data_IF_327144067335
#
_entry.id   IF_327144067335
#
_cell.length_a   1.000
_cell.length_b   1.000
_cell.length_c   1.000
_cell.angle_alpha   90.00
_cell.angle_beta   90.00
_cell.angle_gamma   90.00
#
_symmetry.space_group_name_H-M   'P 1'
#
loop_
_entity.id
_entity.type
_entity.pdbx_description
1 polymer ?
#
# COMPACT_ATOMS: atom_id res chain seq x y z
N UNK A 1 2.47 -19.96 12.89
CA UNK A 1 1.60 -18.81 12.27
C UNK A 1 2.03 -18.42 11.10
N UNK A 2 1.47 -18.49 10.07
CA UNK A 2 1.50 -18.10 8.65
C UNK A 2 2.66 -17.19 8.40
N UNK A 3 3.58 -17.04 7.80
CA UNK A 3 4.67 -15.65 7.56
C UNK A 3 4.31 -15.43 6.22
N UNK A 4 3.93 -13.73 5.74
CA UNK A 4 3.28 -13.10 4.84
C UNK A 4 4.22 -11.80 4.64
N UNK A 5 5.13 -11.80 3.37
CA UNK A 5 5.66 -10.68 2.90
C UNK A 5 4.58 -9.48 1.87
N UNK A 6 4.48 -8.26 2.43
CA UNK A 6 3.63 -7.29 2.21
C UNK A 6 4.65 -5.95 1.96
N UNK A 7 4.31 -5.43 0.99
CA UNK A 7 5.04 -4.76 0.42
C UNK A 7 4.22 -3.20 -0.08
N UNK A 8 4.54 -2.16 0.04
CA UNK A 8 3.74 -0.86 -0.61
C UNK A 8 4.59 -0.17 -1.32
N UNK A 9 4.17 0.37 -2.25
CA UNK A 9 5.17 0.95 -3.31
C UNK A 9 4.32 1.89 -4.32
N UNK A 10 4.68 2.93 -4.29
CA UNK A 10 4.23 4.44 -5.26
C UNK A 10 5.18 4.31 -6.69
N UNK A 11 4.03 3.82 -7.70
CA UNK A 11 4.48 3.31 -8.65
C UNK A 11 4.59 4.68 -9.95
N UNK A 12 4.20 5.57 -9.51
CA UNK A 12 4.47 6.75 -10.23
C UNK A 12 4.10 7.04 -11.88
N UNK A 13 2.69 5.98 -11.56
CA UNK A 13 2.16 6.23 -12.51
C UNK A 13 3.05 5.07 -14.08
N UNK A 14 3.74 4.40 -13.50
CA UNK A 14 4.59 3.61 -14.66
C UNK A 14 5.08 4.78 -15.61
N UNK A 15 5.75 6.02 -15.17
CA UNK A 15 5.97 6.67 -16.40
C UNK A 15 8.07 6.41 -16.65
N UNK A 16 8.10 5.58 -15.49
CA UNK A 16 9.83 5.75 -15.31
C UNK A 16 10.08 4.28 -15.73
N UNK A 17 11.06 3.18 -15.73
CA UNK A 17 11.50 1.96 -16.16
C UNK A 17 10.59 1.48 -16.00
N UNK A 18 10.00 0.21 -16.59
CA UNK A 18 8.86 -0.51 -16.01
C UNK A 18 9.55 -1.92 -15.74
N UNK A 19 10.95 -2.22 -16.18
CA UNK A 19 11.32 -3.33 -15.78
C UNK A 19 11.93 -3.39 -14.46
N UNK A 20 13.00 -2.43 -14.42
CA UNK A 20 13.24 -2.24 -13.22
C UNK A 20 12.33 -2.26 -12.36
N UNK A 21 11.13 -1.69 -12.08
CA UNK A 21 10.30 -1.39 -11.98
C UNK A 21 9.57 -3.15 -10.87
N UNK A 22 9.52 -3.68 -12.21
CA UNK A 22 8.90 -5.36 -12.14
C UNK A 22 10.58 -5.89 -11.20
N UNK A 23 12.00 -6.02 -11.58
CA UNK A 23 12.82 -6.28 -10.94
C UNK A 23 12.75 -6.26 -9.42
N UNK A 24 12.25 -4.44 -8.89
CA UNK A 24 12.39 -4.32 -7.42
C UNK A 24 11.22 -4.85 -7.06
N UNK A 25 9.89 -5.16 -7.62
CA UNK A 25 8.81 -5.69 -6.84
C UNK A 25 9.18 -7.13 -6.26
N UNK A 26 9.79 -8.26 -7.83
CA UNK A 26 10.38 -9.08 -7.44
C UNK A 26 11.51 -9.49 -6.38
N UNK A 27 12.21 -8.62 -6.26
CA UNK A 27 13.35 -8.98 -5.52
C UNK A 27 13.23 -8.99 -4.10
N UNK A 28 11.74 -7.93 -4.26
CA UNK A 28 11.15 -8.54 -2.48
C UNK A 28 10.25 -9.47 -2.15
N UNK A 29 9.94 -10.55 -3.18
CA UNK A 29 9.21 -11.57 -2.94
C UNK A 29 7.65 -11.44 -2.25
N UNK A 30 7.20 -10.50 -2.11
CA UNK A 30 6.17 -10.12 -1.69
C UNK A 30 4.91 -11.17 -2.05
N UNK A 31 3.81 -11.37 -1.28
CA UNK A 31 2.98 -12.19 -0.99
C UNK A 31 2.17 -11.28 -1.63
N UNK A 32 2.04 -10.11 -0.82
CA UNK A 32 0.96 -8.78 -1.46
C UNK A 32 1.57 -7.69 -1.52
N UNK A 33 0.99 -6.84 -2.26
CA UNK A 33 1.79 -5.36 -3.10
C UNK A 33 0.49 -4.70 -3.03
N UNK A 34 0.52 -3.31 -2.35
CA UNK A 34 0.18 -2.42 -2.49
C UNK A 34 0.44 -1.51 -3.45
N UNK A 35 0.18 -0.98 -4.04
CA UNK A 35 0.66 0.16 -5.79
C UNK A 35 -0.58 1.29 -5.09
N UNK A 36 0.40 2.18 -5.03
CA UNK A 36 -0.07 3.70 -5.44
C UNK A 36 0.21 4.46 -6.55
N UNK A 37 -0.54 5.48 -7.13
CA UNK A 37 0.00 5.92 -8.53
C UNK A 37 0.05 4.76 -9.50
N UNK A 38 -0.84 4.12 -9.53
CA UNK A 38 -1.61 2.55 -10.37
C UNK A 38 -1.97 3.79 -11.59
N UNK A 39 -1.62 2.92 -12.89
CA UNK A 39 -2.08 4.22 -14.28
C UNK A 39 -3.34 4.05 -14.25
N UNK A 40 -4.36 5.38 -14.36
CA UNK A 40 -5.49 5.61 -14.10
C UNK A 40 -6.09 6.19 -15.56
N UNK A 41 -5.61 6.44 -16.59
CA UNK A 41 -6.21 7.07 -18.14
C UNK A 41 -6.16 6.05 -18.77
N UNK A 42 -6.27 6.30 -20.48
CA UNK A 42 -6.10 5.06 -21.43
C UNK A 42 -4.90 4.00 -21.00
N UNK A 43 -6.04 2.64 -21.35
CA UNK A 43 -5.44 1.40 -21.29
C UNK A 43 -4.77 1.21 -19.75
N UNK A 44 -5.79 1.35 -18.86
CA UNK A 44 -5.17 1.16 -17.30
C UNK A 44 -4.89 -0.09 -17.12
N UNK A 45 -6.36 -0.75 -17.30
CA UNK A 45 -6.28 -2.12 -17.02
C UNK A 45 -5.06 -2.95 -17.77
N UNK A 46 -4.59 -2.68 -18.81
CA UNK A 46 -3.47 -3.35 -19.61
C UNK A 46 -2.09 -3.04 -18.83
N UNK A 47 -2.28 -1.80 -18.53
CA UNK A 47 -0.97 -1.94 -17.79
C UNK A 47 -0.80 -2.32 -16.70
N UNK A 48 -1.82 -2.15 -15.54
CA UNK A 48 -1.93 -2.79 -14.63
C UNK A 48 -1.80 -4.55 -14.50
N UNK A 49 -2.51 -4.95 -15.39
CA UNK A 49 -2.47 -6.42 -15.44
C UNK A 49 -0.80 -6.28 -16.36
N UNK A 50 -0.70 -5.69 -17.00
CA UNK A 50 1.34 -5.75 -17.37
C UNK A 50 2.05 -5.73 -16.26
N UNK A 51 2.10 -4.81 -15.20
CA UNK A 51 2.78 -4.89 -13.39
C UNK A 51 2.64 -6.08 -13.06
N UNK A 52 1.33 -6.48 -13.02
CA UNK A 52 1.37 -7.64 -12.23
C UNK A 52 2.06 -8.87 -12.75
N UNK A 53 1.70 -8.78 -14.29
CA UNK A 53 2.43 -10.42 -15.00
C UNK A 53 4.13 -10.37 -14.77
N UNK A 54 4.70 -9.33 -15.10
CA UNK A 54 6.24 -8.92 -15.10
C UNK A 54 6.40 -9.02 -13.88
N UNK A 55 5.76 -8.54 -12.58
CA UNK A 55 6.13 -8.92 -11.58
C UNK A 55 5.88 -10.46 -10.77
N UNK A 56 5.34 -11.46 -11.55
CA UNK A 56 4.81 -12.47 -10.81
C UNK A 56 3.79 -12.69 -10.20
N UNK A 57 3.20 -11.54 -10.22
CA UNK A 57 1.73 -11.29 -9.66
C UNK A 57 0.60 -11.76 -10.32
N UNK A 58 -0.60 -11.17 -9.49
CA UNK A 58 -2.03 -10.90 -10.14
C UNK A 58 -2.59 -9.84 -9.55
N UNK A 59 -3.69 -9.41 -10.59
CA UNK A 59 -4.32 -7.73 -10.05
C UNK A 59 -5.38 -8.70 -9.13
N UNK A 60 -5.70 -8.00 -8.08
CA UNK A 60 -6.87 -8.42 -6.99
C UNK A 60 -8.07 -7.54 -7.04
N UNK A 61 -7.77 -5.98 -6.99
CA UNK A 61 -8.61 -4.97 -7.15
C UNK A 61 -7.90 -3.80 -7.21
N UNK A 62 -8.78 -2.69 -7.26
CA UNK A 62 -8.09 -1.57 -7.46
C UNK A 62 -7.90 -0.90 -9.05
N UNK A 63 -7.44 0.11 -8.94
CA UNK A 63 -6.34 1.20 -9.98
C UNK A 63 -7.38 2.28 -9.73
N UNK A 64 -8.33 3.01 -11.26
CA UNK A 64 -9.23 3.98 -11.43
C UNK A 64 -10.05 3.98 -9.82
N UNK A 65 -10.76 3.05 -10.05
CA UNK A 65 -12.32 2.92 -8.83
C UNK A 65 -11.82 3.12 -7.51
N UNK A 66 -10.39 3.10 -6.81
CA UNK A 66 -9.57 2.98 -5.66
C UNK A 66 -8.87 4.49 -5.58
N UNK A 67 -9.16 5.08 -6.62
CA UNK A 67 -8.03 6.52 -6.58
C UNK A 67 -6.94 6.54 -6.32
N UNK A 68 -6.56 4.93 -8.46
CA UNK A 68 -5.60 4.51 -8.30
C UNK A 68 -4.92 3.98 -7.69
N UNK A 69 -5.08 3.78 -6.11
CA UNK A 69 -4.36 2.67 -5.38
C UNK A 69 -4.89 0.77 -5.74
N UNK A 70 -3.92 0.04 -5.96
CA UNK A 70 -3.76 -1.15 -6.55
C UNK A 70 -3.44 -2.59 -5.29
N UNK A 71 -4.28 -3.57 -5.70
CA UNK A 71 -4.28 -4.30 -5.11
C UNK A 71 -3.29 -5.19 -5.96
N UNK A 72 -2.19 -5.71 -5.70
CA UNK A 72 -1.60 -7.37 -6.15
C UNK A 72 -1.05 -8.03 -5.09
N UNK A 73 -1.55 -9.66 -5.79
CA UNK A 73 -0.94 -10.99 -4.94
C UNK A 73 -0.41 -11.72 -5.75
N UNK A 74 0.21 -12.93 -4.71
CA UNK A 74 0.59 -13.97 -5.37
C UNK A 74 -0.27 -15.17 -5.52
N UNK A 75 0.13 -15.76 -6.14
CA UNK A 75 -1.10 -17.31 -6.55
C UNK A 75 -1.15 -17.66 -5.47
N UNK A 76 -0.48 -17.98 -4.04
CA UNK A 76 -0.47 -18.47 -3.04
C UNK A 76 -1.42 -17.78 -2.07
N UNK A 77 -2.22 -16.73 -2.51
CA UNK A 77 -3.13 -15.68 -1.90
C UNK A 77 -4.53 -15.84 -2.34
N UNK A 78 -5.58 -16.19 -1.44
CA UNK A 78 -6.98 -16.24 -2.03
C UNK A 78 -7.70 -14.87 -1.64
N UNK A 79 -8.80 -14.73 -2.89
CA UNK A 79 -9.32 -13.43 -2.59
C UNK A 79 -10.71 -13.98 -2.24
N UNK A 80 -11.52 -13.70 -1.14
CA UNK A 80 -12.28 -13.40 -0.45
C UNK A 80 -12.99 -12.75 -0.88
N UNK A 81 -12.78 -11.20 -0.45
CA UNK A 81 -13.89 -10.20 -0.60
C UNK A 81 -13.16 -9.12 -1.26
N UNK A 82 -13.16 -7.87 -2.21
CA UNK A 82 -12.75 -7.21 -2.67
C UNK A 82 -13.89 -5.10 -2.27
N UNK A 83 -13.32 -4.66 -2.37
CA UNK A 83 -14.07 -3.26 -2.50
C UNK A 83 -12.97 -2.74 -2.93
N UNK A 84 -13.62 -1.69 -3.65
CA UNK A 84 -13.37 -0.20 -4.28
C UNK A 84 -13.78 0.94 -4.01
N UNK A 85 -13.43 2.26 -2.77
CA UNK A 85 -13.77 2.99 -2.39
C UNK A 85 -13.32 4.74 -3.08
N UNK A 86 -13.91 5.16 -4.16
CA UNK A 86 -13.87 6.78 -3.17
C UNK A 86 -14.20 7.81 -2.71
N UNK A 87 -12.92 8.10 -2.21
CA UNK A 87 -13.39 9.05 -1.21
C UNK A 87 -13.71 10.63 -1.66
N UNK A 88 -14.04 11.65 -0.60
CA UNK A 88 -14.66 12.80 -1.09
C UNK A 88 -13.91 14.05 -1.92
N UNK A 89 -13.87 14.19 -2.68
CA UNK A 89 -13.42 15.33 -3.53
C UNK A 89 -13.30 16.54 -3.54
N UNK A 90 -12.42 17.43 -2.90
CA UNK A 90 -12.11 19.11 -3.31
C UNK A 90 -12.09 19.34 -4.72
N UNK A 91 -12.47 19.99 -4.62
CA UNK A 91 -12.41 20.91 -6.36
C UNK A 91 -10.97 21.36 -6.24
N UNK A 92 -10.47 21.37 -7.51
CA UNK A 92 -9.16 20.96 -7.85
C UNK A 92 -8.08 20.46 -7.38
N UNK A 93 -8.43 19.07 -6.36
CA UNK A 93 -7.43 18.00 -6.09
C UNK A 93 -7.43 16.98 -7.11
N UNK A 94 -6.53 16.20 -6.52
CA UNK A 94 -6.54 14.80 -6.93
C UNK A 94 -8.29 13.82 -6.10
N UNK A 95 -8.51 13.16 -7.48
CA UNK A 95 -9.63 12.24 -6.76
C UNK A 95 -8.65 11.05 -5.75
N UNK A 96 -8.91 10.71 -4.70
CA UNK A 96 -8.43 9.52 -3.92
C UNK A 96 -9.32 8.75 -3.35
N UNK A 97 -8.52 7.77 -3.02
CA UNK A 97 -9.52 6.25 -2.47
C UNK A 97 -8.98 5.48 -2.16
N UNK A 98 -9.47 3.80 -1.89
CA UNK A 98 -8.74 2.97 -1.10
C UNK A 98 -9.16 1.76 -2.09
N UNK A 99 -8.30 0.82 -2.13
CA UNK A 99 -8.61 -0.63 -2.46
C UNK A 99 -8.58 -1.51 -1.30
N UNK A 100 -9.99 -2.08 -0.73
CA UNK A 100 -9.43 -2.92 0.05
C UNK A 100 -9.92 -4.51 -0.71
N UNK A 101 -9.03 -5.00 -0.10
CA UNK A 101 -9.42 -7.02 -0.14
C UNK A 101 -8.98 -7.31 1.37
N UNK A 102 -10.33 -8.40 1.53
CA UNK A 102 -10.34 -9.34 2.42
C UNK A 102 -9.58 -10.73 1.55
N UNK A 103 -8.34 -11.45 2.34
CA UNK A 103 -7.89 -12.25 1.63
C UNK A 103 -7.41 -13.16 2.78
N UNK A 104 -7.19 -14.34 2.36
CA UNK A 104 -6.65 -15.66 2.81
C UNK A 104 -5.52 -16.49 2.38
N UNK A 105 -4.57 -16.87 3.47
CA UNK A 105 -2.95 -17.02 2.84
C UNK A 105 -2.95 -18.53 3.59
N UNK A 106 -2.19 -19.10 3.95
CA UNK A 106 -2.37 -20.53 4.73
C UNK A 106 -3.35 -20.72 5.88
N UNK A 107 -4.55 -20.34 5.41
CA UNK A 107 -5.44 -21.12 6.49
C UNK A 107 -6.31 -18.84 7.34
N UNK A 108 -5.38 -17.85 7.37
CA UNK A 108 -5.46 -17.48 8.01
C UNK A 108 -6.10 -16.16 6.94
N UNK A 109 -7.25 -15.35 7.77
CA UNK A 109 -7.98 -14.53 7.25
C UNK A 109 -7.31 -13.30 7.31
N UNK A 110 -7.11 -12.11 6.77
CA UNK A 110 -6.49 -10.93 6.86
C UNK A 110 -7.41 -9.33 5.50
N UNK A 111 -7.41 -8.70 5.99
CA UNK A 111 -7.11 -7.60 5.28
C UNK A 111 -6.63 -6.90 5.00
N UNK A 112 -6.83 -6.03 3.54
CA UNK A 112 -5.11 -4.61 3.49
C UNK A 112 -6.37 -3.89 2.93
N UNK A 113 -5.80 -2.65 2.99
CA UNK A 113 -6.29 -1.16 2.30
C UNK A 113 -5.19 -0.44 1.72
N UNK A 114 -5.12 -0.52 0.55
CA UNK A 114 -4.12 0.48 -0.03
C UNK A 114 -4.91 1.96 -0.05
N UNK A 115 -3.89 2.58 0.47
CA UNK A 115 -4.35 4.43 0.14
C UNK A 115 -3.11 5.39 -0.49
N UNK A 116 -3.66 6.25 -0.68
CA UNK A 116 -2.51 7.34 -1.10
C UNK A 116 -3.16 8.78 -0.78
N UNK A 117 -2.81 8.93 0.49
CA UNK A 117 -3.41 10.20 0.58
C UNK A 117 -3.37 12.05 -0.09
N UNK A 118 -3.87 12.70 0.51
CA UNK A 118 -3.83 14.04 -0.09
C UNK A 118 -2.70 14.67 0.41
N UNK A 119 -2.06 15.71 -0.65
CA UNK A 119 -0.73 17.02 -0.33
C UNK A 119 -1.55 17.84 0.88
N UNK A 120 -3.15 17.90 0.63
CA UNK A 120 -3.61 18.77 1.83
C UNK A 120 -4.09 17.79 2.44
N UNK A 121 -3.97 18.98 4.05
CA UNK A 121 -3.68 18.13 5.56
C UNK A 121 -5.43 18.03 5.91
N UNK A 122 -6.37 18.88 5.65
CA UNK A 122 -7.33 18.80 6.06
C UNK A 122 -8.27 17.67 4.90
N UNK A 123 -7.90 17.47 3.75
CA UNK A 123 -8.06 16.54 3.04
C UNK A 123 -8.02 14.93 3.68
N UNK A 124 -6.34 15.07 3.94
CA UNK A 124 -6.06 13.62 4.32
C UNK A 124 -6.68 13.33 5.70
N UNK A 125 -6.92 14.66 6.64
CA UNK A 125 -7.54 14.18 8.07
C UNK A 125 -9.14 13.87 7.45
N UNK A 126 -9.54 14.20 6.93
CA UNK A 126 -11.11 13.95 6.26
C UNK A 126 -11.12 11.86 5.37
N UNK A 127 -10.12 11.92 4.80
CA UNK A 127 -9.91 10.99 3.79
C UNK A 127 -9.55 9.82 5.10
N UNK A 128 -8.71 9.64 6.28
CA UNK A 128 -8.77 8.73 7.36
C UNK A 128 -10.01 8.61 7.93
N UNK A 129 -10.97 9.83 8.06
CA UNK A 129 -12.72 9.12 8.56
C UNK A 129 -12.95 8.06 8.05
N UNK A 130 -13.33 8.87 6.61
CA UNK A 130 -13.64 7.50 5.21
C UNK A 130 -13.51 6.31 5.41
N UNK A 131 -11.77 6.61 5.18
CA UNK A 131 -11.16 5.12 5.33
C UNK A 131 -11.46 3.78 6.45
N UNK A 132 -11.83 4.71 7.67
CA UNK A 132 -12.42 4.12 8.86
C UNK A 132 -13.61 3.64 8.60
N UNK A 133 -14.43 4.30 8.77
CA UNK A 133 -16.05 3.89 8.31
C UNK A 133 -16.23 3.10 6.85
N UNK A 134 -15.21 3.29 6.07
CA UNK A 134 -15.05 1.97 4.95
C UNK A 134 -14.87 0.85 5.46
N UNK A 135 -13.85 0.76 6.03
CA UNK A 135 -13.16 -0.37 6.96
C UNK A 135 -14.12 -1.26 7.64
N UNK A 136 -14.99 -0.18 8.73
CA UNK A 136 -15.95 -0.68 9.41
C UNK A 136 -16.79 -1.13 8.93
N UNK A 137 -17.39 -1.04 7.84
CA UNK A 137 -18.47 -1.52 6.82
C UNK A 137 -18.59 -2.11 5.86
N UNK A 138 -17.25 -2.57 5.58
CA UNK A 138 -17.00 -3.75 4.57
C UNK A 138 -15.82 -5.25 4.85
N UNK A 139 -15.40 -4.61 6.32
CA UNK A 139 -14.32 -5.51 6.49
C UNK A 139 -14.89 -6.20 8.17
N UNK A 140 -15.42 -7.86 7.93
CA UNK A 140 -15.85 -8.09 9.06
C UNK A 140 -14.46 -7.63 10.25
N UNK A 141 -15.36 -7.13 11.82
CA UNK A 141 -14.55 -7.02 12.79
C UNK A 141 -13.66 -7.99 13.50
N UNK A 142 -13.91 -8.91 13.62
CA UNK A 142 -12.70 -10.16 13.86
C UNK A 142 -11.70 -10.47 12.57
N UNK A 143 -11.84 -9.88 11.39
CA UNK A 143 -10.82 -9.73 10.36
C UNK A 143 -9.76 -8.71 10.46
N UNK A 144 -8.44 -8.95 10.79
CA UNK A 144 -7.41 -8.31 11.23
C UNK A 144 -6.98 -7.59 10.44
N UNK A 145 -6.81 -6.01 10.09
CA UNK A 145 -6.55 -5.42 8.74
C UNK A 145 -5.11 -4.47 8.87
N UNK A 146 -4.25 -4.72 7.46
CA UNK A 146 -3.50 -3.91 7.36
C UNK A 146 -3.61 -2.64 6.52
N UNK A 147 -3.12 -1.21 6.76
CA UNK A 147 -3.51 -0.32 6.08
C UNK A 147 -1.61 0.11 6.06
N UNK A 148 -2.15 0.31 4.04
CA UNK A 148 -0.52 0.72 3.88
C UNK A 148 -0.60 1.56 2.74
N UNK A 149 0.53 2.78 2.72
CA UNK A 149 0.28 3.26 1.56
C UNK A 149 1.57 4.73 1.67
N UNK A 150 0.79 5.70 0.44
CA UNK A 150 1.61 6.81 0.77
C UNK A 150 0.75 7.94 1.30
N UNK A 151 1.40 8.26 2.49
CA UNK A 151 0.41 9.21 3.61
C UNK A 151 0.41 11.00 3.50
N UNK A 152 1.25 10.92 2.17
CA UNK A 152 2.36 12.35 2.08
C UNK A 152 1.86 13.11 2.95
N UNK A 153 2.62 12.53 4.73
CA UNK A 153 2.67 13.33 6.11
C UNK A 153 3.78 12.21 6.55
N UNK A 154 4.20 12.71 7.57
CA UNK A 154 5.86 12.25 7.97
C UNK A 154 5.23 11.66 9.75
N UNK A 155 5.92 10.77 9.99
CA UNK A 155 6.08 9.95 11.43
C UNK A 155 5.59 11.29 12.25
N UNK A 156 5.16 11.51 12.90
CA UNK A 156 4.87 12.46 14.33
C UNK A 156 3.77 13.44 13.90
N UNK A 157 3.25 13.43 12.63
CA UNK A 157 2.28 14.22 12.15
C UNK A 157 1.37 13.89 12.59
N UNK A 158 0.11 14.48 12.77
CA UNK A 158 -1.26 14.02 13.01
C UNK A 158 -1.95 12.75 12.53
N UNK A 159 -2.01 12.68 11.62
CA UNK A 159 -2.68 12.06 10.52
C UNK A 159 -1.70 10.17 10.56
N UNK A 160 -0.37 10.46 10.14
CA UNK A 160 0.46 9.19 11.10
C UNK A 160 0.08 8.67 12.40
N UNK A 161 -0.19 10.11 13.26
CA UNK A 161 -0.28 9.17 15.03
C UNK A 161 -1.15 8.60 14.71
N UNK A 162 -2.73 9.29 14.14
CA UNK A 162 -4.00 8.27 13.85
C UNK A 162 -3.25 7.12 13.64
N UNK A 163 -3.19 6.82 12.45
CA UNK A 163 -2.83 5.86 12.02
C UNK A 163 -2.54 4.97 12.77
N UNK A 164 -0.81 5.15 13.17
CA UNK A 164 -0.26 4.69 14.47
C UNK A 164 -0.49 3.79 15.76
N UNK A 165 -1.57 4.66 16.03
CA UNK A 165 -2.74 4.74 17.50
C UNK A 165 -3.98 3.74 16.89
N UNK A 166 -4.72 3.62 15.85
CA UNK A 166 -5.32 2.53 15.79
C UNK A 166 -5.02 1.25 14.94
N UNK A 167 -3.61 1.44 14.03
CA UNK A 167 -3.40 0.17 13.96
C UNK A 167 -1.15 0.47 13.79
N UNK A 168 -0.77 -0.08 15.07
CA UNK A 168 1.17 0.28 15.21
C UNK A 168 2.17 0.23 13.67
N UNK A 169 3.01 0.86 14.07
CA UNK A 169 3.84 1.18 12.35
C UNK A 169 4.50 0.31 12.80
N UNK A 170 4.69 -0.76 11.29
CA UNK A 170 5.65 -1.57 11.44
C UNK A 170 7.01 -1.26 11.85
N UNK A 171 7.52 -0.19 11.94
CA UNK A 171 8.73 0.43 12.16
C UNK A 171 8.60 1.54 13.51
N UNK A 172 9.64 0.54 14.57
CA UNK A 172 9.88 1.66 15.76
C UNK A 172 9.67 2.99 15.75
N UNK A 173 8.73 3.61 17.18
CA UNK A 173 9.01 4.73 16.84
C UNK A 173 10.90 5.43 16.44
N UNK A 174 10.70 6.46 15.73
CA UNK A 174 11.83 7.11 15.68
C UNK A 174 12.92 6.34 14.61
N UNK A 175 12.62 4.92 14.18
CA UNK A 175 13.60 4.14 13.22
C UNK A 175 13.16 3.98 11.89
N UNK A 176 12.21 5.17 11.05
CA UNK A 176 11.52 4.97 9.54
C UNK A 176 12.77 5.69 9.50
N UNK A 177 12.96 4.70 8.45
CA UNK A 177 13.70 4.84 6.87
C UNK A 177 13.51 5.64 6.18
N UNK A 178 13.92 6.52 5.40
CA UNK A 178 13.35 7.67 4.25
C UNK A 178 12.87 6.58 3.13
N UNK A 179 11.78 7.25 2.63
CA UNK A 179 11.66 6.75 0.99
C UNK A 179 11.15 7.67 -0.21
N UNK A 180 11.51 8.20 0.40
CA UNK A 180 11.50 9.96 -1.01
C UNK A 180 12.45 10.85 -0.64
N UNK A 181 13.18 11.29 -1.87
CA UNK A 181 12.99 10.81 -3.46
C UNK A 181 13.96 9.04 -3.50
N UNK A 182 13.85 8.81 -4.09
CA UNK A 182 14.32 7.56 -4.48
C UNK A 182 16.12 7.63 -4.40
N UNK A 183 16.41 8.81 -5.22
CA UNK A 183 17.82 9.36 -5.79
C UNK A 183 18.03 10.32 -4.32
N UNK A 184 19.22 10.26 -3.19
CA UNK A 184 19.24 10.55 -2.05
C UNK A 184 17.58 10.94 -0.82
N UNK A 185 17.17 9.75 -0.64
CA UNK A 185 16.36 9.76 0.65
C UNK A 185 16.14 10.81 1.44
N UNK A 186 15.26 11.49 1.85
CA UNK A 186 15.37 12.65 2.58
C UNK A 186 13.97 12.80 3.65
N UNK A 187 12.76 11.60 3.22
CA UNK A 187 11.81 12.14 3.83
C UNK A 187 11.06 10.87 3.98
N UNK A 188 10.18 10.03 4.78
CA UNK A 188 9.33 9.33 5.49
C UNK A 188 7.94 9.47 4.65
N UNK A 189 7.00 9.15 3.82
CA UNK A 189 6.13 9.32 3.66
C UNK A 189 5.19 7.95 3.15
N UNK A 190 5.41 6.89 2.87
CA UNK A 190 5.23 5.77 2.51
C UNK A 190 5.47 4.82 4.04
N UNK A 191 4.39 4.00 4.37
CA UNK A 191 3.94 3.57 5.46
C UNK A 191 3.50 2.09 5.15
N UNK A 192 3.80 1.54 6.97
CA UNK A 192 2.67 0.15 6.52
C UNK A 192 2.24 0.17 8.26
N UNK A 193 0.86 0.03 8.48
CA UNK A 193 0.37 -0.37 9.97
C UNK A 193 -0.34 -1.58 9.55
N UNK A 194 -0.37 -2.06 10.31
CA UNK A 194 -0.54 -3.57 11.15
C UNK A 194 -1.63 -3.66 12.36
N UNK A 195 -2.67 -4.71 12.11
CA UNK A 195 -3.69 -4.73 13.28
C UNK A 195 -2.90 -5.08 14.26
N UNK A 196 -3.19 -4.95 16.21
CA UNK A 196 -1.85 -5.27 17.14
C UNK A 196 -1.95 -7.18 17.13
N UNK A 197 -2.72 -7.76 16.31
CA UNK A 197 -3.12 -9.15 16.10
C UNK A 197 -1.96 -10.16 15.79
N UNK A 198 -1.70 -9.09 14.38
CA UNK A 198 -0.49 -9.47 13.63
C UNK A 198 1.24 -9.13 13.84
N UNK A 199 1.66 -9.79 14.23
CA UNK A 199 3.19 -9.96 14.46
C UNK A 199 4.01 -9.14 13.73
N UNK A 200 4.58 -8.14 13.33
CA UNK A 200 5.56 -7.93 12.70
C UNK A 200 7.12 -8.11 13.19
N UNK A 201 7.54 -9.21 12.09
CA UNK A 201 8.95 -10.05 12.50
C UNK A 201 9.94 -9.17 11.77
N UNK A 202 9.81 -8.38 10.88
CA UNK A 202 11.15 -7.29 9.82
C UNK A 202 10.37 -6.43 9.31
N UNK A 203 10.59 -5.12 8.74
CA UNK A 203 10.46 -3.99 8.33
C UNK A 203 11.73 -3.18 7.41
N UNK A 204 11.67 -3.30 5.95
CA UNK A 204 12.35 -2.55 5.57
C UNK A 204 12.39 -1.70 4.65
N UNK A 205 12.79 -0.73 4.14
CA UNK A 205 12.73 0.14 2.72
C UNK A 205 14.03 -0.76 1.72
N UNK A 206 13.63 -1.04 0.56
CA UNK A 206 14.08 -2.04 -0.40
C UNK A 206 15.15 -0.55 -1.00
N UNK A 207 16.33 -0.53 -1.21
CA UNK A 207 17.23 0.18 -2.27
C UNK A 207 17.99 -0.75 -3.52
N UNK A 208 18.73 -0.06 -3.77
CA UNK A 208 19.66 -0.88 -5.08
C UNK A 208 19.75 0.19 -6.71
N UNK A 209 20.11 -0.38 -7.34
CA UNK A 209 20.21 0.13 -8.88
C UNK A 209 18.87 0.34 -9.43
N UNK A 210 17.93 -0.51 -9.74
CA UNK A 210 16.92 -0.32 -10.11
C UNK A 210 15.73 0.17 -9.44
N UNK A 211 15.78 0.50 -7.83
CA UNK A 211 15.24 1.37 -7.10
C UNK A 211 15.02 2.70 -7.50
N UNK A 212 16.74 3.20 -7.98
CA UNK A 212 17.12 4.71 -8.51
C UNK A 212 16.33 4.84 -9.92
N UNK A 213 15.98 3.95 -10.61
CA UNK A 213 15.41 4.41 -11.94
C UNK A 213 14.12 4.20 -12.04
N UNK A 214 13.13 2.98 -11.30
CA UNK A 214 11.94 2.51 -11.15
C UNK A 214 11.31 3.42 -10.50
N UNK A 215 11.45 4.27 -9.91
CA UNK A 215 10.24 5.25 -9.87
C UNK A 215 10.70 6.61 -8.66
N UNK A 216 10.26 7.71 -8.39
CA UNK A 216 10.80 8.32 -7.05
C UNK A 216 10.43 8.36 -5.71
N UNK A 217 9.88 7.00 -5.42
CA UNK A 217 9.69 6.37 -4.13
C UNK A 217 10.63 5.18 -3.96
N UNK A 218 10.94 4.37 -2.62
CA UNK A 218 11.65 3.44 -2.50
C UNK A 218 10.42 2.51 -1.55
N UNK A 219 10.50 1.44 -2.22
CA UNK A 219 9.22 0.57 -1.53
C UNK A 219 9.14 -0.07 -0.01
N UNK A 220 8.56 0.29 0.57
CA UNK A 220 8.46 -0.59 2.12
C UNK A 220 8.12 -1.85 2.12
N UNK A 221 8.83 -3.14 2.73
CA UNK A 221 8.34 -4.43 3.01
C UNK A 221 8.32 -4.81 4.30
N UNK A 222 7.49 -5.22 4.68
CA UNK A 222 7.26 -6.00 6.21
C UNK A 222 6.59 -7.78 5.54
N UNK A 223 7.77 -8.30 6.91
CA UNK A 223 7.54 -9.57 6.89
C UNK A 223 6.75 -10.00 8.29
N UNK A 224 5.16 -10.46 8.09
CA UNK A 224 4.16 -10.62 8.82
C UNK A 224 3.61 -11.61 9.45
N UNK A 225 3.75 -11.98 10.49
CA UNK A 225 2.89 -13.45 11.15
C UNK A 225 1.61 -13.20 11.19
N UNK A 226 0.65 -13.98 10.72
CA UNK A 226 -0.71 -14.10 10.39
C UNK A 226 -1.21 -14.34 11.97
N UNK A 227 -2.05 -14.38 12.41
CA UNK A 227 -3.37 -14.97 13.56
C UNK A 227 -3.53 -16.21 13.04
#
# INVERSE_FOLDING_TARGET
MPSLRLMTYNVRSMRDDRAALARVIRSGQPDVVLVQESPRFARWRSLSAQLARTSNLVVVSGGRPAGSNLVLSSLGVDVVATHDVLFSKQPRLHQRGTAIAVLSYRGSTFAVAGIHLSLDAAERARHLGELDAALARLVPAEVPVIVAGDINDQPGSPVWSTLDAARPDVFAAGSHPHTVPAKGPMRTIDGIFADARIAVTAARVLGGPDTLIATDHLPVLAELELP
#
